data_IF_444891184216
#
_entry.id   IF_444891184216
#
_cell.length_a   1.000
_cell.length_b   1.000
_cell.length_c   1.000
_cell.angle_alpha   90.00
_cell.angle_beta   90.00
_cell.angle_gamma   90.00
#
_symmetry.space_group_name_H-M   'P 1'
#
loop_
_entity.id
_entity.type
_entity.pdbx_description
1 polymer ?
#
# COMPACT_ATOMS: atom_id res chain seq x y z
N UNK A 1 -21.09 -48.69 -0.94
CA UNK A 1 -22.17 -48.28 -0.18
C UNK A 1 -22.45 -46.77 0.67
N UNK A 2 -23.50 -46.13 0.18
CA UNK A 2 -23.25 -44.48 0.91
C UNK A 2 -23.36 -44.91 2.22
N UNK A 3 -22.68 -43.69 3.17
CA UNK A 3 -23.11 -43.12 4.27
C UNK A 3 -22.81 -41.65 3.87
N UNK A 4 -23.65 -40.56 3.05
CA UNK A 4 -23.24 -39.20 2.97
C UNK A 4 -24.24 -38.76 4.42
N UNK A 5 -22.84 -37.62 4.97
CA UNK A 5 -23.47 -37.21 6.75
C UNK A 5 -23.89 -35.22 5.97
N UNK A 6 -25.02 -35.43 5.46
CA UNK A 6 -25.37 -33.91 5.41
C UNK A 6 -25.63 -33.46 6.83
N UNK A 7 -25.02 -32.89 7.68
CA UNK A 7 -25.47 -31.40 8.26
C UNK A 7 -26.40 -30.21 8.21
N UNK A 8 -27.52 -30.53 7.97
CA UNK A 8 -28.24 -29.05 8.33
C UNK A 8 -28.24 -28.26 9.39
N UNK A 9 -27.55 -27.13 9.74
CA UNK A 9 -27.44 -26.01 10.38
C UNK A 9 -28.23 -24.91 9.90
N UNK A 10 -29.56 -25.05 10.74
CA UNK A 10 -30.95 -24.23 10.56
C UNK A 10 -30.25 -22.77 10.86
N UNK A 11 -31.32 -22.05 10.04
CA UNK A 11 -31.30 -20.65 9.84
C UNK A 11 -31.74 -19.89 11.36
N UNK A 12 -31.48 -18.85 11.98
CA UNK A 12 -31.86 -17.76 12.63
C UNK A 12 -31.80 -16.66 12.10
N UNK A 13 -32.86 -16.22 10.81
CA UNK A 13 -33.17 -14.55 10.51
C UNK A 13 -34.13 -14.38 11.99
N UNK A 14 -33.01 -12.85 12.36
CA UNK A 14 -33.83 -12.19 13.39
C UNK A 14 -34.26 -10.83 12.51
N UNK A 15 -35.19 -11.15 12.12
CA UNK A 15 -35.95 -9.76 11.04
C UNK A 15 -36.59 -8.92 12.57
N UNK A 16 -36.65 -7.51 12.15
CA UNK A 16 -37.34 -6.94 12.11
C UNK A 16 -37.49 -6.02 13.76
N UNK A 17 -36.68 -5.00 13.40
CA UNK A 17 -37.82 -3.61 14.84
C UNK A 17 -36.79 -2.40 13.28
N UNK A 18 -38.25 -2.07 12.37
CA UNK A 18 -39.29 -0.62 13.13
C UNK A 18 -38.57 0.42 12.18
N UNK A 19 -38.58 0.55 11.01
CA UNK A 19 -38.55 2.04 10.56
C UNK A 19 -39.54 3.02 10.77
N UNK A 20 -39.44 3.90 11.80
CA UNK A 20 -40.31 4.72 12.57
C UNK A 20 -39.88 6.38 11.40
N UNK A 21 -40.36 7.05 10.88
CA UNK A 21 -40.45 8.42 9.75
C UNK A 21 -40.37 9.40 11.39
N UNK A 22 -39.01 9.72 11.88
CA UNK A 22 -39.50 10.73 12.55
C UNK A 22 -39.12 12.39 11.52
N UNK A 23 -40.45 13.07 11.74
CA UNK A 23 -40.58 14.21 11.00
C UNK A 23 -40.19 15.56 12.03
N UNK A 24 -39.25 16.20 12.03
CA UNK A 24 -38.70 17.17 12.91
C UNK A 24 -38.80 18.27 11.58
N UNK A 25 -39.52 19.11 11.88
CA UNK A 25 -39.50 20.48 10.91
C UNK A 25 -39.00 21.59 12.06
N UNK A 26 -38.06 22.04 11.83
CA UNK A 26 -37.39 22.98 12.71
C UNK A 26 -35.80 23.47 13.02
N UNK A 27 -35.27 24.12 12.47
CA UNK A 27 -33.95 24.26 12.57
C UNK A 27 -32.88 24.29 11.44
N UNK A 28 -32.29 25.19 10.70
CA UNK A 28 -31.39 24.90 9.72
C UNK A 28 -30.22 24.83 10.28
N UNK A 29 -29.55 23.88 9.30
CA UNK A 29 -28.11 23.97 9.58
C UNK A 29 -26.59 23.39 10.14
N UNK A 30 -25.91 21.96 9.40
CA UNK A 30 -25.03 21.24 9.99
C UNK A 30 -24.72 19.93 11.03
N UNK A 31 -25.28 18.69 10.22
CA UNK A 31 -24.73 17.39 10.91
C UNK A 31 -23.31 17.47 11.32
N UNK A 32 -22.76 17.22 12.85
CA UNK A 32 -21.03 17.11 12.70
C UNK A 32 -21.27 16.04 13.15
N UNK A 33 -21.01 14.56 12.05
CA UNK A 33 -20.25 13.81 12.20
C UNK A 33 -18.71 14.31 12.61
N UNK A 34 -18.22 14.36 13.76
CA UNK A 34 -17.15 14.26 13.91
C UNK A 34 -16.65 12.52 14.47
N UNK A 35 -16.00 11.90 12.79
CA UNK A 35 -15.09 11.46 12.84
C UNK A 35 -13.59 12.00 12.41
N UNK A 36 -12.89 12.05 13.57
CA UNK A 36 -11.71 12.53 12.63
C UNK A 36 -11.09 11.61 11.61
N UNK A 37 -12.12 12.52 10.44
CA UNK A 37 -11.71 12.36 8.87
C UNK A 37 -10.08 13.07 8.89
N UNK A 38 -8.97 11.79 8.57
CA UNK A 38 -7.63 12.33 8.72
C UNK A 38 -7.58 12.78 7.33
N UNK A 39 -7.80 14.11 7.02
CA UNK A 39 -8.01 15.23 5.91
C UNK A 39 -6.61 14.50 4.80
N UNK A 40 -6.74 13.55 3.89
CA UNK A 40 -5.96 12.97 3.43
C UNK A 40 -6.52 14.37 2.23
N UNK A 41 -5.97 15.64 2.18
CA UNK A 41 -6.33 16.70 1.08
C UNK A 41 -6.28 16.16 -0.70
N UNK A 42 -7.03 16.02 -0.92
CA UNK A 42 -7.90 15.70 -2.37
C UNK A 42 -7.47 16.29 -3.26
N UNK A 43 -6.30 17.15 -2.89
CA UNK A 43 -5.64 17.85 -3.88
C UNK A 43 -4.36 17.77 -4.16
N UNK A 44 -4.15 16.50 -4.73
CA UNK A 44 -2.98 15.50 -5.00
C UNK A 44 -3.28 15.21 -6.41
N UNK A 45 -3.04 16.70 -7.07
CA UNK A 45 -3.16 16.45 -8.93
C UNK A 45 -2.99 15.52 -9.65
N UNK A 46 -3.49 15.18 -10.21
CA UNK A 46 -4.06 14.07 -11.52
C UNK A 46 -2.78 13.39 -12.02
N UNK A 47 -1.65 13.06 -10.97
CA UNK A 47 -0.07 12.60 -11.27
C UNK A 47 0.32 11.91 -10.22
N UNK A 48 -0.07 11.07 -9.74
CA UNK A 48 -0.04 10.56 -8.30
C UNK A 48 0.84 9.67 -8.52
N UNK A 49 1.97 9.44 -8.27
CA UNK A 49 3.27 8.39 -8.05
C UNK A 49 3.00 7.07 -7.19
N UNK A 50 1.79 7.23 -6.87
CA UNK A 50 1.36 6.52 -5.85
C UNK A 50 0.87 5.43 -6.48
N UNK A 51 1.55 3.81 -6.22
CA UNK A 51 0.78 2.50 -6.11
C UNK A 51 0.08 2.01 -5.14
N UNK A 52 -0.83 1.60 -5.24
CA UNK A 52 -1.81 0.44 -4.59
C UNK A 52 -1.93 -0.49 -4.57
N UNK A 53 -1.63 -1.22 -3.81
CA UNK A 53 -2.15 -3.04 -3.52
C UNK A 53 -2.81 -2.94 -2.35
N UNK A 54 -3.91 -3.88 -2.17
CA UNK A 54 -4.87 -3.87 -1.23
C UNK A 54 -5.33 -5.35 -1.15
N UNK A 55 -4.22 -6.45 -1.05
CA UNK A 55 -4.20 -7.70 -1.24
C UNK A 55 -4.09 -8.31 0.19
N UNK A 56 -4.16 -9.25 0.46
CA UNK A 56 -3.87 -9.63 2.02
C UNK A 56 -4.65 -9.05 3.37
N UNK A 57 -4.33 -8.80 4.35
CA UNK A 57 -4.89 -8.11 5.56
C UNK A 57 -4.52 -6.57 5.44
N UNK A 58 -3.34 -5.85 4.91
CA UNK A 58 -2.97 -5.15 4.69
C UNK A 58 -3.08 -4.08 2.96
N UNK A 59 -3.32 -2.88 3.25
CA UNK A 59 -3.19 -2.03 2.33
C UNK A 59 -1.95 -1.19 2.11
N UNK A 60 -1.26 -1.78 0.77
CA UNK A 60 0.56 -1.06 0.83
C UNK A 60 -0.28 0.08 -0.28
N UNK A 61 0.65 1.36 0.03
CA UNK A 61 1.13 2.28 -1.03
C UNK A 61 2.17 2.66 -1.01
N UNK A 62 2.38 3.05 -2.39
CA UNK A 62 3.99 2.97 -2.64
C UNK A 62 3.96 4.36 -3.81
N UNK A 63 4.81 5.44 -2.99
CA UNK A 63 4.98 6.33 -4.00
C UNK A 63 6.76 6.32 -4.12
N UNK A 64 6.92 6.32 -5.53
CA UNK A 64 8.21 6.87 -5.89
C UNK A 64 8.54 8.05 -5.58
N UNK A 65 9.55 8.28 -4.75
CA UNK A 65 10.17 10.09 -4.54
C UNK A 65 10.66 10.39 -5.60
N UNK A 66 11.94 9.93 -6.27
CA UNK A 66 13.09 10.78 -7.27
C UNK A 66 12.33 9.65 -8.49
N UNK A 67 11.08 9.49 -9.15
CA UNK A 67 10.88 8.92 -10.51
C UNK A 67 11.97 9.15 -11.53
N UNK A 68 12.07 10.81 -11.74
CA UNK A 68 12.72 11.67 -12.54
C UNK A 68 14.06 12.07 -12.78
N UNK A 69 14.67 11.41 -11.35
CA UNK A 69 16.05 11.58 -11.11
C UNK A 69 17.09 10.12 -11.55
N UNK A 70 16.90 10.30 -12.69
CA UNK A 70 18.11 8.76 -12.95
C UNK A 70 19.47 9.21 -13.17
N UNK A 71 19.85 10.41 -12.57
CA UNK A 71 20.87 10.65 -12.24
C UNK A 71 21.37 10.01 -10.79
N UNK A 72 20.51 10.04 -9.97
CA UNK A 72 20.42 10.44 -8.09
C UNK A 72 21.05 8.64 -7.78
N UNK A 73 21.77 8.68 -6.73
CA UNK A 73 22.76 8.09 -6.35
C UNK A 73 21.92 6.78 -5.04
N UNK A 74 20.81 7.72 -4.87
CA UNK A 74 19.91 6.51 -4.11
C UNK A 74 18.42 6.95 -4.72
N UNK A 75 17.93 5.55 -4.69
CA UNK A 75 16.49 5.39 -5.37
C UNK A 75 15.89 5.49 -3.71
N UNK A 76 14.37 6.43 -3.65
CA UNK A 76 13.58 6.34 -2.14
C UNK A 76 12.55 6.33 -2.67
N UNK A 77 11.82 5.58 -2.02
CA UNK A 77 10.15 4.66 -2.16
C UNK A 77 9.42 5.38 -0.78
N UNK A 78 8.39 6.03 -0.96
CA UNK A 78 7.65 5.89 0.64
C UNK A 78 6.80 4.96 0.44
N UNK A 79 6.84 3.80 1.85
CA UNK A 79 5.38 2.99 1.94
C UNK A 79 4.61 3.48 3.27
N UNK A 80 3.33 3.51 2.65
CA UNK A 80 2.52 3.17 3.61
C UNK A 80 1.84 2.09 3.76
N UNK A 81 1.61 1.81 5.31
CA UNK A 81 0.90 0.38 5.97
C UNK A 81 -0.18 0.15 6.38
N UNK A 82 -1.65 0.32 5.78
CA UNK A 82 -2.86 1.01 6.54
C UNK A 82 -3.43 -0.83 6.57
N UNK A 83 -3.83 -0.97 8.27
CA UNK A 83 -4.45 -1.71 8.78
C UNK A 83 -5.27 -1.63 9.82
N UNK A 84 -6.48 -2.35 9.86
CA UNK A 84 -7.15 -2.27 11.00
C UNK A 84 -6.66 -2.93 12.39
N UNK A 85 -6.20 -4.34 12.07
CA UNK A 85 -6.32 -5.71 12.91
C UNK A 85 -5.06 -6.05 13.16
N UNK A 86 -3.86 -5.37 12.89
CA UNK A 86 -2.31 -5.98 13.32
C UNK A 86 -1.57 -5.19 13.90
N UNK A 87 -0.51 -5.32 14.61
CA UNK A 87 0.31 -5.01 14.90
C UNK A 87 1.91 -4.74 13.82
N UNK A 88 2.41 -3.76 13.68
CA UNK A 88 3.58 -3.45 12.47
C UNK A 88 4.31 -2.86 13.42
N UNK A 89 4.19 -2.59 14.12
CA UNK A 89 5.18 -1.78 14.80
C UNK A 89 7.21 -2.39 15.20
N UNK A 90 7.20 -3.75 14.39
CA UNK A 90 8.40 -4.27 14.09
C UNK A 90 8.65 -4.52 12.85
N UNK A 91 7.79 -4.15 11.85
CA UNK A 91 8.14 -4.20 10.58
C UNK A 91 9.06 -3.79 10.09
N UNK A 92 10.32 -4.91 9.61
CA UNK A 92 11.28 -4.39 8.69
C UNK A 92 11.15 -4.78 6.97
N UNK A 93 11.15 -3.81 6.59
CA UNK A 93 11.05 -3.79 5.11
C UNK A 93 11.77 -4.06 4.24
N UNK A 94 13.26 -3.78 4.86
CA UNK A 94 14.82 -3.92 4.01
C UNK A 94 14.92 -4.77 3.87
N UNK A 95 14.18 -6.36 4.33
CA UNK A 95 14.74 -7.64 4.46
C UNK A 95 13.51 -8.35 3.14
N UNK A 96 11.72 -7.52 2.57
CA UNK A 96 10.84 -8.12 2.15
C UNK A 96 11.50 -8.00 0.73
N UNK A 97 12.32 -7.23 0.57
CA UNK A 97 11.63 -6.12 -0.76
C UNK A 97 12.86 -6.52 -1.97
N UNK A 98 13.01 -6.05 -3.19
CA UNK A 98 13.46 -6.59 -4.24
C UNK A 98 13.33 -5.43 -5.25
N UNK A 99 13.77 -5.38 -5.82
CA UNK A 99 13.83 -4.20 -7.02
C UNK A 99 14.27 -4.62 -8.39
N UNK A 100 13.84 -4.29 -9.27
CA UNK A 100 13.94 -5.08 -11.14
C UNK A 100 13.74 -3.76 -11.67
N UNK A 101 14.32 -4.17 -13.08
CA UNK A 101 14.31 -2.98 -14.03
C UNK A 101 13.71 -3.88 -15.27
N UNK A 102 13.56 -3.63 -16.36
CA UNK A 102 13.38 -4.03 -17.96
C UNK A 102 14.43 -4.80 -18.46
N UNK A 103 15.62 -4.80 -18.06
CA UNK A 103 16.69 -5.00 -18.42
C UNK A 103 17.21 -6.78 -17.29
N UNK A 104 16.21 -6.29 -16.33
CA UNK A 104 16.26 -7.86 -15.64
C UNK A 104 17.39 -7.44 -14.40
N UNK A 105 18.40 -6.48 -14.57
CA UNK A 105 18.86 -6.20 -13.23
C UNK A 105 18.01 -5.93 -11.81
N UNK A 106 18.64 -6.61 -10.84
CA UNK A 106 18.07 -7.18 -9.89
C UNK A 106 18.93 -6.57 -8.49
N UNK A 107 17.96 -5.42 -7.56
CA UNK A 107 18.57 -5.26 -6.20
C UNK A 107 17.96 -6.66 -5.27
N UNK A 108 18.34 -7.05 -4.23
CA UNK A 108 17.76 -8.02 -3.45
C UNK A 108 18.38 -7.21 -2.34
N UNK A 109 19.11 -6.45 -2.03
CA UNK A 109 20.13 -6.54 -0.19
C UNK A 109 20.40 -4.88 -0.44
N UNK A 110 20.98 -4.79 0.62
CA UNK A 110 21.26 -2.82 0.79
C UNK A 110 20.20 -1.97 0.88
N UNK A 111 19.05 -2.60 1.16
CA UNK A 111 17.47 -1.69 1.20
C UNK A 111 18.05 -0.80 2.68
N UNK A 112 17.79 0.01 3.03
CA UNK A 112 17.33 1.12 4.50
C UNK A 112 16.21 1.22 4.18
N UNK A 113 15.75 0.32 5.45
CA UNK A 113 14.13 0.66 6.28
C UNK A 113 14.23 2.03 7.22
N UNK A 114 13.47 2.97 7.02
CA UNK A 114 13.52 4.45 7.71
C UNK A 114 11.88 4.19 8.48
N UNK A 115 11.86 3.72 9.64
CA UNK A 115 10.22 3.88 9.47
C UNK A 115 9.68 5.65 10.11
N UNK A 116 8.40 6.04 9.47
CA UNK A 116 7.80 7.48 9.70
C UNK A 116 6.91 6.96 10.45
N UNK A 117 6.42 7.68 11.80
CA UNK A 117 5.02 7.44 12.01
C UNK A 117 5.32 6.37 13.23
N UNK A 118 3.77 6.18 14.20
CA UNK A 118 3.80 5.10 15.12
C UNK A 118 2.37 4.56 14.91
N UNK A 119 2.20 3.31 15.90
CA UNK A 119 0.87 2.73 15.93
C UNK A 119 0.60 1.84 14.66
N UNK A 120 -0.54 2.22 14.59
CA UNK A 120 -1.56 0.84 13.40
C UNK A 120 -1.28 1.68 11.65
N UNK A 121 -1.05 2.90 11.85
CA UNK A 121 -0.69 3.26 10.52
C UNK A 121 0.99 3.16 10.26
N UNK A 122 1.12 2.26 9.90
CA UNK A 122 2.92 2.42 10.15
C UNK A 122 3.61 2.73 8.93
N UNK A 123 4.13 3.98 8.62
CA UNK A 123 4.68 4.83 6.93
C UNK A 123 6.42 4.62 7.39
N UNK A 124 7.06 4.98 5.84
CA UNK A 124 8.82 4.98 5.79
C UNK A 124 9.14 4.84 4.98
N UNK A 125 10.25 5.18 4.72
CA UNK A 125 11.05 5.79 3.68
C UNK A 125 12.36 4.24 3.72
N UNK A 126 11.77 3.55 2.18
CA UNK A 126 12.49 2.67 2.05
C UNK A 126 13.83 2.98 0.72
N UNK A 127 15.15 3.27 0.51
CA UNK A 127 15.86 3.36 0.41
C UNK A 127 16.86 2.49 -0.16
N UNK A 128 17.99 2.78 -1.34
CA UNK A 128 18.73 1.58 -2.30
C UNK A 128 19.65 2.51 -3.06
N UNK A 129 20.80 1.93 -2.74
CA UNK A 129 21.88 2.00 -3.93
C UNK A 129 20.98 2.33 -5.44
N UNK A 130 21.03 3.34 -6.14
CA UNK A 130 21.31 2.82 -7.49
C UNK A 130 22.00 2.27 -8.36
N UNK A 131 22.44 1.79 -7.94
CA UNK A 131 23.75 0.49 -8.47
C UNK A 131 23.82 -1.14 -8.11
N UNK A 132 23.80 -1.38 -9.06
CA UNK A 132 24.51 -3.18 -9.13
C UNK A 132 25.72 -3.35 -9.92
N UNK A 133 26.71 -4.06 -9.08
CA UNK A 133 27.57 -4.65 -10.11
C UNK A 133 27.76 -3.54 -10.70
N UNK A 134 28.27 -1.89 -10.63
CA UNK A 134 28.59 -0.77 -11.53
C UNK A 134 27.39 -0.56 -12.55
N UNK A 135 26.49 -1.22 -12.53
CA UNK A 135 25.10 -1.17 -13.72
C UNK A 135 24.13 -0.09 -12.76
N UNK A 136 23.29 0.85 -13.16
CA UNK A 136 22.35 1.70 -12.88
C UNK A 136 21.13 0.64 -12.94
N UNK A 137 20.05 1.05 -11.98
CA UNK A 137 18.99 0.18 -12.16
C UNK A 137 18.10 1.63 -12.87
N UNK A 138 17.95 2.60 -12.34
CA UNK A 138 17.77 4.02 -13.19
C UNK A 138 18.56 4.58 -13.56
N UNK A 139 18.53 4.17 -15.19
CA UNK A 139 19.28 5.19 -15.97
C UNK A 139 18.06 5.90 -17.33
N UNK A 140 18.83 6.64 -17.80
CA UNK A 140 17.90 7.43 -19.08
C UNK A 140 17.07 6.70 -20.08
N UNK A 141 17.70 5.49 -19.97
CA UNK A 141 17.51 4.28 -21.06
C UNK A 141 16.53 3.24 -20.56
N UNK A 142 16.16 3.50 -18.87
CA UNK A 142 15.64 2.52 -18.13
C UNK A 142 13.69 2.47 -18.53
N UNK A 143 13.11 1.24 -18.96
CA UNK A 143 11.82 1.28 -19.55
C UNK A 143 10.53 1.18 -18.50
N UNK A 144 11.06 0.70 -17.61
CA UNK A 144 10.22 0.30 -16.40
C UNK A 144 10.96 -0.51 -15.32
N UNK A 145 10.83 0.20 -13.76
CA UNK A 145 11.26 -0.80 -12.59
C UNK A 145 9.98 -1.23 -11.68
N UNK A 146 9.98 -2.22 -11.37
CA UNK A 146 9.29 -3.08 -10.29
C UNK A 146 9.58 -2.90 -8.96
N UNK A 147 9.28 -2.34 -7.84
CA UNK A 147 9.28 -2.92 -6.71
C UNK A 147 8.22 -4.15 -6.39
N UNK A 148 9.14 -4.95 -5.62
CA UNK A 148 8.29 -6.44 -5.64
C UNK A 148 8.35 -6.53 -3.83
N UNK A 149 7.19 -6.47 -2.86
CA UNK A 149 7.70 -6.57 -1.82
C UNK A 149 6.67 -8.11 -1.11
N UNK A 150 7.31 -8.96 -0.30
CA UNK A 150 7.12 -10.03 -0.13
C UNK A 150 6.64 -10.64 1.13
N UNK A 151 5.82 -11.80 1.25
CA UNK A 151 5.28 -12.59 2.21
C UNK A 151 4.91 -11.16 3.89
N UNK A 152 4.19 -10.17 3.41
CA UNK A 152 3.91 -9.00 4.51
C UNK A 152 2.05 -8.82 4.75
N UNK A 153 1.97 -8.68 5.62
CA UNK A 153 -0.05 -9.31 5.69
C UNK A 153 -0.66 -10.44 4.81
N UNK A 154 0.34 -11.10 4.74
CA UNK A 154 -0.57 -12.29 4.06
C UNK A 154 -0.36 -12.90 2.90
N UNK A 155 -0.09 -12.00 2.01
CA UNK A 155 0.25 -11.51 0.82
C UNK A 155 1.85 -12.88 0.24
N UNK A 156 1.83 -13.63 -0.56
CA UNK A 156 3.50 -14.01 -0.69
C UNK A 156 4.25 -12.75 -1.30
N UNK A 157 3.45 -12.28 -2.79
CA UNK A 157 4.19 -11.13 -3.46
C UNK A 157 3.41 -9.98 -3.92
N UNK A 158 4.02 -8.53 -4.18
CA UNK A 158 2.95 -7.98 -4.45
C UNK A 158 3.77 -6.65 -5.24
N UNK A 159 3.37 -6.27 -6.86
CA UNK A 159 4.14 -5.80 -7.03
C UNK A 159 4.19 -4.10 -7.50
N UNK A 160 4.70 -3.19 -7.91
CA UNK A 160 4.62 -1.95 -8.12
C UNK A 160 5.65 -1.78 -9.30
N UNK A 161 4.66 -0.87 -10.20
CA UNK A 161 5.62 -0.68 -11.46
C UNK A 161 5.53 0.37 -11.83
N UNK A 162 6.48 0.91 -12.23
CA UNK A 162 6.69 2.46 -12.87
C UNK A 162 6.79 2.53 -14.10
N UNK A 163 6.22 2.58 -15.27
CA UNK A 163 6.35 2.84 -16.60
C UNK A 163 7.39 4.36 -16.64
N UNK A 164 8.13 4.02 -18.47
CA UNK A 164 8.75 4.90 -18.96
C UNK A 164 8.91 6.74 -18.54
N UNK A 165 6.65 6.66 -19.10
CA UNK A 165 6.10 7.85 -18.72
C UNK A 165 6.10 8.41 -16.80
N UNK A 166 6.01 7.53 -16.41
CA UNK A 166 6.12 8.07 -15.06
C UNK A 166 7.46 7.89 -14.84
N UNK A 167 8.86 7.83 -15.48
CA UNK A 167 9.98 8.20 -14.90
C UNK A 167 10.81 9.25 -15.20
N UNK A 168 10.28 9.96 -15.91
CA UNK A 168 10.30 11.27 -16.84
C UNK A 168 9.82 12.81 -15.92
#
# INVERSE_FOLDING_TARGET
MKKILIILLATIIIVSAISIPIILKGGAGKNTTDVPNGTYNNNVAENSNIKTNNEGSISIDVMFLNPNKQGDKILKFQVMLNNHSMDLSDLNLSKSVELVNDKGLSIKDGFNWKEEGSGHHVSGILSVENNINGKKILDNSTKSIKLVIKNIGGANTREFVWQSNELR
#
